data_IF_159722104933
#
_entry.id   IF_159722104933
#
_cell.length_a   1.000
_cell.length_b   1.000
_cell.length_c   1.000
_cell.angle_alpha   90.00
_cell.angle_beta   90.00
_cell.angle_gamma   90.00
#
_symmetry.space_group_name_H-M   'P 1'
#
loop_
_entity.id
_entity.type
_entity.pdbx_description
1 polymer ?
#
# COMPACT_ATOMS: atom_id res chain seq x y z
N UNK A 1 -11.48 -11.83 24.48
CA UNK A 1 -12.22 -11.11 23.30
C UNK A 1 -10.75 -10.00 22.34
N UNK A 2 -9.73 -9.56 23.77
CA UNK A 2 -9.00 -8.54 23.36
C UNK A 2 -7.83 -9.66 22.07
N UNK A 3 -7.63 -10.44 22.05
CA UNK A 3 -6.92 -10.98 21.02
C UNK A 3 -7.67 -11.31 19.63
N UNK A 4 -9.04 -11.59 19.51
CA UNK A 4 -9.82 -11.59 18.42
C UNK A 4 -9.60 -9.99 17.80
N UNK A 5 -9.96 -9.27 18.10
CA UNK A 5 -9.39 -7.94 17.77
C UNK A 5 -8.58 -7.12 17.46
N UNK A 6 -7.52 -6.31 18.18
CA UNK A 6 -6.67 -5.43 18.15
C UNK A 6 -5.45 -5.99 19.09
N UNK A 7 -5.40 -6.68 20.32
CA UNK A 7 -4.70 -7.10 21.02
C UNK A 7 -3.88 -6.04 21.46
N UNK A 8 -2.63 -5.90 21.49
CA UNK A 8 -1.76 -4.90 21.21
C UNK A 8 -1.61 -4.30 20.77
N UNK A 9 -1.85 -4.22 19.19
CA UNK A 9 -2.00 -3.19 18.36
C UNK A 9 -0.94 -3.34 17.13
N UNK A 10 -0.50 -4.84 16.92
CA UNK A 10 0.60 -4.83 16.42
C UNK A 10 0.40 -5.05 14.94
N UNK A 11 -0.72 -5.37 14.82
CA UNK A 11 -0.86 -5.80 13.07
C UNK A 11 -1.64 -4.16 12.78
N UNK A 12 -1.52 -3.29 13.58
CA UNK A 12 -1.81 -2.00 13.08
C UNK A 12 -0.59 -0.95 13.03
N UNK A 13 0.24 -1.40 13.85
CA UNK A 13 2.14 -1.19 13.66
C UNK A 13 2.83 -1.68 12.21
N UNK A 14 2.37 -3.15 11.59
CA UNK A 14 2.80 -3.29 10.89
C UNK A 14 2.02 -2.88 9.35
N UNK A 15 0.56 -2.94 9.35
CA UNK A 15 -0.02 -2.05 8.86
C UNK A 15 0.38 -0.73 8.23
N UNK A 16 0.90 -0.05 9.19
CA UNK A 16 1.05 1.73 8.94
C UNK A 16 2.16 1.40 8.35
N UNK A 17 3.28 0.67 8.76
CA UNK A 17 4.80 0.61 8.30
C UNK A 17 4.62 0.17 6.53
N UNK A 18 4.05 -0.48 6.60
CA UNK A 18 3.57 -1.14 4.89
C UNK A 18 2.84 0.08 3.59
N UNK A 19 2.17 0.49 4.50
CA UNK A 19 1.44 1.47 3.95
C UNK A 19 1.83 2.71 3.94
N UNK A 20 2.86 2.82 4.84
CA UNK A 20 3.81 4.58 4.59
C UNK A 20 5.06 3.86 3.57
N UNK A 21 5.80 2.95 3.39
CA UNK A 21 6.33 2.41 2.47
C UNK A 21 5.74 2.41 1.24
N UNK A 22 4.30 2.20 0.45
CA UNK A 22 3.76 2.12 -0.32
C UNK A 22 3.25 3.57 -0.87
N UNK A 23 3.01 4.57 0.46
CA UNK A 23 3.39 5.94 0.10
C UNK A 23 4.77 6.82 -0.58
N UNK A 24 5.47 6.59 0.54
CA UNK A 24 6.92 7.13 -0.08
C UNK A 24 7.21 6.71 -1.39
N UNK A 25 6.78 5.13 -2.35
CA UNK A 25 7.21 4.89 -3.74
C UNK A 25 6.54 5.60 -4.24
N UNK A 26 5.32 6.14 -4.11
CA UNK A 26 4.40 6.93 -5.24
C UNK A 26 4.64 8.47 -4.90
N UNK A 27 4.91 8.93 -3.84
CA UNK A 27 5.83 10.35 -3.43
C UNK A 27 7.07 10.11 -4.50
N UNK A 28 7.69 9.37 -4.24
CA UNK A 28 9.03 9.83 -4.63
C UNK A 28 9.06 9.76 -6.74
N UNK A 29 7.81 8.88 -7.02
CA UNK A 29 7.29 9.23 -8.49
C UNK A 29 7.00 10.46 -8.45
N UNK A 30 5.62 11.30 -8.30
CA UNK A 30 5.21 12.14 -8.09
C UNK A 30 6.39 13.20 -7.91
N UNK A 31 7.20 13.39 -7.20
CA UNK A 31 8.27 14.42 -7.02
C UNK A 31 9.31 14.43 -8.10
N UNK A 32 9.48 13.46 -8.81
CA UNK A 32 10.70 13.63 -9.76
C UNK A 32 11.04 12.15 -10.37
N UNK A 33 10.59 11.05 -9.34
CA UNK A 33 11.31 9.89 -9.80
C UNK A 33 12.65 9.90 -10.53
N UNK A 34 13.74 10.63 -9.47
CA UNK A 34 14.76 10.58 -10.07
C UNK A 34 15.75 8.74 -9.96
N UNK A 35 15.34 7.93 -9.15
CA UNK A 35 15.79 6.57 -9.56
C UNK A 35 14.53 5.88 -10.46
N UNK A 36 14.16 6.56 -11.25
CA UNK A 36 13.28 6.18 -12.37
C UNK A 36 12.88 4.40 -12.62
N UNK A 37 11.89 4.82 -11.42
CA UNK A 37 10.76 3.23 -10.99
C UNK A 37 10.10 3.67 -11.69
N UNK A 38 10.01 2.22 -12.32
CA UNK A 38 8.82 1.62 -13.29
C UNK A 38 7.65 1.42 -12.87
N UNK A 39 6.50 2.24 -12.67
CA UNK A 39 5.43 1.75 -12.09
C UNK A 39 4.43 0.92 -12.41
N UNK A 40 4.72 0.71 -13.70
CA UNK A 40 4.61 -0.92 -14.05
C UNK A 40 4.87 -2.57 -13.17
N UNK A 41 6.40 -2.20 -12.52
CA UNK A 41 6.95 -2.98 -12.19
C UNK A 41 7.13 -3.12 -10.71
N UNK A 42 6.55 -2.29 -10.06
CA UNK A 42 6.28 -1.91 -8.40
C UNK A 42 5.47 -3.38 -8.38
N UNK A 43 6.20 -4.38 -6.98
CA UNK A 43 5.78 -5.45 -6.79
C UNK A 43 5.71 -5.04 -5.28
N UNK A 44 5.71 -3.80 -5.21
CA UNK A 44 5.27 -3.31 -3.52
C UNK A 44 3.93 -3.53 -3.40
N UNK A 45 3.01 -3.57 -2.54
CA UNK A 45 1.45 -3.81 -2.39
C UNK A 45 1.19 -3.08 -1.18
N UNK A 46 -0.08 -2.40 -1.13
CA UNK A 46 -0.76 -2.14 -0.08
C UNK A 46 -1.22 -3.50 0.80
N UNK A 47 -1.87 -2.40 1.97
CA UNK A 47 -2.28 -3.96 3.18
C UNK A 47 -3.25 -3.78 3.78
N UNK A 48 -4.38 -3.90 3.91
CA UNK A 48 -5.20 -3.85 5.10
C UNK A 48 -5.85 -4.99 5.68
N UNK A 49 -5.84 -5.03 7.29
CA UNK A 49 -6.23 -5.96 7.93
C UNK A 49 -7.93 -6.47 7.87
N UNK A 50 -8.69 -7.14 6.86
CA UNK A 50 -9.86 -6.83 6.35
C UNK A 50 -10.38 -7.85 5.26
N UNK A 51 -11.02 -8.64 5.33
CA UNK A 51 -11.71 -9.30 4.40
C UNK A 51 -12.18 -9.09 3.24
N UNK A 52 -11.68 -7.83 2.56
CA UNK A 52 -12.11 -6.82 1.60
C UNK A 52 -11.52 -7.74 0.00
N UNK A 53 -12.48 -8.16 -0.69
CA UNK A 53 -12.02 -9.05 -2.36
C UNK A 53 -12.05 -7.85 -3.28
N UNK A 54 -12.34 -6.13 -3.04
CA UNK A 54 -12.93 -5.76 -4.05
C UNK A 54 -11.71 -4.54 -4.17
N UNK A 55 -10.15 -4.55 -3.01
CA UNK A 55 -9.22 -4.22 -2.91
C UNK A 55 -8.01 -5.36 -3.72
N UNK A 56 -8.20 -6.28 -4.18
CA UNK A 56 -7.18 -7.34 -4.65
C UNK A 56 -7.02 -6.79 -5.96
N UNK A 57 -7.40 -5.60 -6.88
CA UNK A 57 -7.00 -5.67 -8.27
C UNK A 57 -7.43 -3.85 -8.46
N UNK A 58 -6.59 -2.92 -8.00
CA UNK A 58 -7.17 -1.64 -8.33
C UNK A 58 -6.28 -0.78 -9.34
N UNK A 59 -6.69 0.22 -9.77
CA UNK A 59 -5.96 1.60 -10.40
C UNK A 59 -5.75 2.71 -9.60
N UNK A 60 -4.66 3.48 -9.08
CA UNK A 60 -4.73 4.55 -8.30
C UNK A 60 -3.96 5.79 -8.50
N UNK A 61 -3.89 6.93 -8.35
CA UNK A 61 -3.03 7.75 -8.96
C UNK A 61 -3.83 8.29 -9.70
N UNK A 62 -4.98 8.44 -9.96
CA UNK A 62 -6.35 8.56 -10.79
C UNK A 62 -6.50 9.99 -10.62
N UNK A 63 -6.90 11.27 -11.41
CA UNK A 63 -7.43 12.38 -11.24
C UNK A 63 -6.50 13.47 -12.19
N UNK A 64 -5.82 14.71 -11.38
CA UNK A 64 -5.44 15.48 -11.82
C UNK A 64 -3.46 15.54 -11.91
N UNK A 65 -3.06 15.61 -12.43
CA UNK A 65 -1.19 15.83 -12.15
C UNK A 65 -1.09 16.25 -10.70
N UNK A 66 -2.06 16.87 -10.36
CA UNK A 66 -1.06 16.13 -8.82
C UNK A 66 -1.67 15.83 -7.46
N UNK A 67 -2.82 14.65 -8.45
CA UNK A 67 -2.63 13.75 -7.19
C UNK A 67 -2.44 12.20 -7.56
N UNK A 68 -1.16 11.92 -8.03
CA UNK A 68 -0.02 11.39 -8.31
C UNK A 68 -0.14 10.65 -9.55
N UNK A 69 1.01 9.68 -9.83
CA UNK A 69 1.12 8.58 -11.17
C UNK A 69 0.16 7.09 -11.32
N UNK A 70 -0.60 7.39 -12.00
CA UNK A 70 -1.59 6.35 -12.46
C UNK A 70 -1.13 4.73 -12.51
N UNK A 71 -1.09 3.86 -12.03
CA UNK A 71 -0.66 2.61 -11.78
C UNK A 71 -1.34 1.71 -11.38
N UNK A 72 -1.54 0.56 -12.07
CA UNK A 72 -2.17 -0.86 -11.09
C UNK A 72 -1.28 -0.96 -10.00
N UNK A 73 -2.52 -1.70 -8.90
CA UNK A 73 -1.68 -1.40 -7.51
C UNK A 73 -2.54 -2.83 -6.96
N UNK A 74 -2.57 -3.54 -5.62
CA UNK A 74 -4.02 -4.32 -5.10
C UNK A 74 -3.29 -3.96 -3.36
N UNK A 75 -4.23 -4.51 -2.68
CA UNK A 75 -3.90 -5.06 -1.13
C UNK A 75 -3.94 -5.91 -0.95
N UNK A 76 -3.00 -6.47 -0.15
CA UNK A 76 -3.05 -7.88 0.51
C UNK A 76 -3.55 -8.03 1.78
N UNK A 77 -3.93 -8.98 2.57
CA UNK A 77 -3.80 -8.93 4.17
C UNK A 77 -2.93 -8.42 5.02
N UNK A 78 -3.10 -7.90 6.12
CA UNK A 78 -2.10 -7.35 6.81
C UNK A 78 -0.66 -8.26 7.07
N UNK A 79 -1.36 -9.52 7.07
CA UNK A 79 -0.77 -10.68 7.44
C UNK A 79 0.34 -11.57 6.49
N UNK A 80 -0.30 -11.07 5.79
CA UNK A 80 0.59 -11.09 3.72
C UNK A 80 1.92 -10.43 3.51
N UNK A 81 1.91 -9.41 4.45
CA UNK A 81 3.15 -7.90 4.38
C UNK A 81 4.29 -8.65 4.26
N UNK A 82 5.28 -8.62 3.90
CA UNK A 82 6.74 -8.35 4.34
C UNK A 82 6.94 -8.51 5.49
N UNK A 83 6.67 -7.29 6.11
CA UNK A 83 7.17 -6.84 6.91
C UNK A 83 6.19 -7.47 8.42
N UNK A 84 5.14 -8.42 8.22
CA UNK A 84 5.34 -9.28 9.07
C UNK A 84 6.17 -10.44 9.37
#
# INVERSE_FOLDING_TARGET
>A
EDINLHFTGDFHAIGAANNLLAAMIDNHIHQGNELRIDPKRITWRRCVDMNDRQLRNIVDGLGKKGDGAVRQDGFDITVASEIM
#
